data_IF_714798707902
#
_entry.id   IF_714798707902
#
_cell.length_a   1.000
_cell.length_b   1.000
_cell.length_c   1.000
_cell.angle_alpha   90.00
_cell.angle_beta   90.00
_cell.angle_gamma   90.00
#
_symmetry.space_group_name_H-M   'P 1'
#
loop_
_entity.id
_entity.type
_entity.pdbx_description
1 polymer ?
#
# COMPACT_ATOMS: atom_id res chain seq x y z
N UNK A 1 19.31 14.31 -9.09
CA UNK A 1 18.96 14.45 -8.05
C UNK A 1 17.26 14.00 -8.27
N UNK A 2 16.97 13.51 -6.94
CA UNK A 2 15.55 12.71 -7.19
C UNK A 2 14.50 14.62 -7.16
N UNK A 3 13.45 14.16 -7.81
CA UNK A 3 12.13 15.23 -8.21
C UNK A 3 11.83 15.13 -6.89
N UNK A 4 11.24 16.73 -6.74
CA UNK A 4 10.55 17.51 -5.55
C UNK A 4 9.17 16.06 -5.10
N UNK A 5 8.48 15.53 -6.28
CA UNK A 5 7.21 14.93 -6.36
C UNK A 5 7.99 13.86 -5.38
N UNK A 6 8.99 12.94 -5.65
CA UNK A 6 9.19 12.08 -4.91
C UNK A 6 9.20 11.59 -3.27
N UNK A 7 10.16 13.15 -3.15
CA UNK A 7 9.87 13.58 -1.61
C UNK A 7 8.57 13.79 -0.45
N UNK A 8 7.36 14.46 -1.65
CA UNK A 8 6.56 14.66 -1.36
C UNK A 8 5.79 13.11 -1.49
N UNK A 9 5.85 12.16 -1.92
CA UNK A 9 5.34 10.68 -1.66
C UNK A 9 5.86 9.82 -0.64
N UNK A 10 7.23 10.55 -0.53
CA UNK A 10 7.72 9.63 0.77
C UNK A 10 7.29 10.30 2.20
N UNK A 11 7.02 11.56 2.17
CA UNK A 11 6.58 12.12 3.32
C UNK A 11 5.10 11.50 3.17
N UNK A 12 4.04 11.49 2.60
CA UNK A 12 2.92 10.81 2.44
C UNK A 12 2.76 9.55 2.63
N UNK A 13 4.03 8.52 2.37
CA UNK A 13 4.22 7.44 2.63
C UNK A 13 4.12 7.21 4.18
N UNK A 14 5.36 8.00 4.73
CA UNK A 14 5.34 8.04 6.15
C UNK A 14 4.54 8.30 6.88
N UNK A 15 3.29 9.33 6.74
CA UNK A 15 2.21 9.68 7.46
C UNK A 15 1.23 8.70 7.28
N UNK A 16 0.87 7.98 5.87
CA UNK A 16 0.16 7.10 5.75
C UNK A 16 0.09 5.53 6.58
N UNK A 17 1.37 5.34 6.58
CA UNK A 17 1.90 3.96 7.06
C UNK A 17 1.85 4.57 8.60
N UNK A 18 2.47 5.59 9.26
CA UNK A 18 2.09 5.36 10.88
C UNK A 18 1.08 5.88 11.36
N UNK A 19 -0.32 6.74 10.51
CA UNK A 19 -1.37 6.76 10.25
C UNK A 19 -2.17 5.47 10.38
N UNK A 20 -1.89 4.09 9.52
CA UNK A 20 -2.68 2.75 9.55
C UNK A 20 -2.20 2.16 11.25
N UNK A 21 -3.28 2.21 11.84
CA UNK A 21 -3.37 2.07 13.24
C UNK A 21 -3.63 0.88 13.44
N UNK A 22 -5.10 0.41 12.91
CA UNK A 22 -5.92 -0.53 12.95
C UNK A 22 -5.07 -1.91 12.15
N UNK A 23 -4.82 -1.69 11.06
CA UNK A 23 -4.19 -3.35 10.45
C UNK A 23 -3.32 -4.04 11.35
N UNK A 24 -2.57 -3.54 12.10
CA UNK A 24 -1.56 -4.25 12.80
C UNK A 24 -2.35 -4.91 14.20
N UNK A 25 -3.67 -4.06 14.47
CA UNK A 25 -4.75 -4.58 16.02
C UNK A 25 -5.86 -4.88 15.18
N UNK A 26 -5.92 -5.55 13.96
CA UNK A 26 -6.96 -6.51 13.25
C UNK A 26 -7.21 -7.35 14.49
N UNK A 27 -6.03 -8.12 14.58
CA UNK A 27 -6.41 -9.81 14.87
C UNK A 27 -6.77 -9.43 16.32
N UNK A 28 -6.29 -8.47 17.41
CA UNK A 28 -6.56 -7.92 18.53
C UNK A 28 -7.74 -7.65 18.89
N UNK A 29 -8.53 -6.88 17.88
CA UNK A 29 -9.48 -6.08 17.80
C UNK A 29 -10.57 -7.87 17.57
N UNK A 30 -10.15 -8.35 16.64
CA UNK A 30 -11.23 -9.93 16.53
C UNK A 30 -11.30 -10.43 18.58
N UNK A 31 -10.27 -10.68 18.44
CA UNK A 31 -10.31 -11.65 19.61
C UNK A 31 -10.48 -11.44 21.08
N UNK A 32 -10.44 -9.82 21.64
CA UNK A 32 -10.67 -9.06 22.35
C UNK A 32 -11.61 -8.25 22.31
N UNK A 33 -11.93 -7.57 21.26
CA UNK A 33 -13.03 -6.97 21.33
C UNK A 33 -14.19 -7.76 20.76
N UNK A 34 -14.51 -8.46 19.86
CA UNK A 34 -15.72 -9.27 19.21
C UNK A 34 -15.48 -10.95 19.96
N UNK A 35 -14.37 -10.99 20.63
CA UNK A 35 -14.61 -12.54 21.01
C UNK A 35 -13.86 -13.58 20.20
N UNK A 36 -13.63 -13.30 19.45
CA UNK A 36 -13.53 -14.60 18.07
C UNK A 36 -11.79 -14.91 18.98
N UNK A 37 -12.56 -16.63 19.29
CA UNK A 37 -10.73 -18.21 19.15
C UNK A 37 -9.54 -17.22 17.79
N UNK A 38 -8.64 -17.30 18.80
CA UNK A 38 -7.47 -16.79 17.96
C UNK A 38 -7.33 -17.57 16.37
N UNK A 39 -7.90 -19.25 16.87
CA UNK A 39 -8.41 -19.59 15.24
C UNK A 39 -9.15 -18.81 14.07
N UNK A 40 -10.15 -18.79 14.88
CA UNK A 40 -11.46 -17.84 13.84
C UNK A 40 -10.38 -16.51 13.02
N UNK A 41 -9.49 -15.50 14.12
CA UNK A 41 -9.09 -14.51 13.68
C UNK A 41 -7.94 -14.37 12.73
N UNK A 42 -7.62 -15.79 13.08
CA UNK A 42 -6.44 -16.57 11.61
C UNK A 42 -7.16 -16.66 10.56
N UNK A 43 -8.28 -17.37 10.25
CA UNK A 43 -9.21 -18.07 9.45
C UNK A 43 -9.58 -16.64 8.41
N UNK A 44 -10.13 -15.75 9.44
CA UNK A 44 -10.28 -14.34 9.00
C UNK A 44 -9.30 -13.65 8.33
N UNK A 45 -8.66 -13.58 8.83
CA UNK A 45 -7.66 -12.69 7.95
C UNK A 45 -6.61 -13.70 6.56
N UNK A 46 -7.09 -14.77 7.00
CA UNK A 46 -6.01 -15.88 5.87
C UNK A 46 -7.46 -15.58 4.75
N UNK A 47 -8.57 -15.32 4.93
CA UNK A 47 -9.82 -15.29 4.09
C UNK A 47 -9.77 -13.89 3.73
N UNK A 48 -9.36 -12.91 4.09
CA UNK A 48 -9.36 -11.55 3.57
C UNK A 48 -7.97 -11.26 2.74
N UNK A 49 -7.04 -12.02 3.17
CA UNK A 49 -5.91 -12.28 2.10
C UNK A 49 -5.94 -12.60 1.01
N UNK A 50 -6.84 -13.63 0.84
CA UNK A 50 -7.32 -14.60 -0.41
C UNK A 50 -8.12 -13.65 -1.27
N UNK A 51 -8.64 -12.62 -0.30
CA UNK A 51 -10.17 -11.81 -1.19
C UNK A 51 -9.28 -10.48 -1.61
N UNK A 52 -8.30 -9.62 -0.90
CA UNK A 52 -7.66 -8.98 -1.32
C UNK A 52 -6.84 -9.48 -2.35
N UNK A 53 -6.17 -10.21 -2.40
CA UNK A 53 -5.46 -11.06 -3.93
C UNK A 53 -5.47 -10.63 -5.26
N UNK A 54 -7.36 -10.94 -6.02
CA UNK A 54 -7.90 -10.73 -7.32
C UNK A 54 -7.95 -8.95 -7.14
N UNK A 55 -8.05 -8.72 -6.08
CA UNK A 55 -8.15 -6.99 -6.68
C UNK A 55 -7.01 -6.75 -6.44
N UNK A 56 -5.46 -6.79 -5.77
CA UNK A 56 -4.55 -6.50 -6.50
C UNK A 56 -3.76 -6.17 -7.98
N UNK A 57 -4.71 -7.76 -8.20
CA UNK A 57 -4.11 -7.59 -10.10
C UNK A 57 -5.53 -6.65 -10.61
N UNK A 58 -5.97 -6.59 -10.40
CA UNK A 58 -7.32 -5.77 -10.42
C UNK A 58 -6.64 -4.82 -11.17
N UNK A 59 -6.01 -3.85 -9.66
CA UNK A 59 -5.67 -2.77 -9.35
C UNK A 59 -4.29 -2.39 -10.60
N UNK A 60 -3.62 -3.68 -10.75
CA UNK A 60 -2.88 -3.53 -11.82
C UNK A 60 -2.92 -3.35 -13.23
N UNK A 61 -4.22 -3.73 -13.69
CA UNK A 61 -4.74 -3.65 -14.81
C UNK A 61 -5.23 -1.93 -14.86
N UNK A 62 -5.72 -1.79 -13.80
CA UNK A 62 -6.35 -0.53 -13.61
C UNK A 62 -5.39 0.65 -14.17
N UNK A 63 -4.30 0.53 -13.10
CA UNK A 63 -3.21 1.67 -13.35
C UNK A 63 -2.49 1.60 -14.88
N UNK A 64 -2.73 0.05 -15.86
CA UNK A 64 -1.99 0.52 -16.93
C UNK A 64 -3.13 1.27 -17.83
N UNK A 65 -4.37 1.13 -17.58
CA UNK A 65 -5.76 2.20 -18.60
C UNK A 65 -6.07 3.42 -17.97
N UNK A 66 -5.77 3.31 -16.69
CA UNK A 66 -6.13 4.88 -16.14
C UNK A 66 -4.74 5.36 -15.77
N UNK A 67 -5.07 6.68 -15.41
CA UNK A 67 -4.32 8.02 -15.26
C UNK A 67 -4.28 7.46 -13.56
N UNK A 68 -2.96 7.26 -13.77
CA UNK A 68 -2.59 6.21 -11.84
C UNK A 68 -2.93 7.91 -10.86
N UNK A 69 -2.16 8.37 -10.80
CA UNK A 69 -3.02 9.64 -10.06
C UNK A 69 -4.26 9.66 -9.68
N UNK A 70 -5.25 9.92 -10.94
CA UNK A 70 -6.27 9.79 -10.47
C UNK A 70 -7.41 8.58 -9.68
N UNK A 71 -6.51 7.38 -10.13
CA UNK A 71 -6.94 6.23 -9.19
C UNK A 71 -6.31 6.35 -7.73
N UNK A 72 -5.66 6.45 -7.84
CA UNK A 72 -5.25 6.55 -6.60
C UNK A 72 -6.21 7.27 -5.76
N UNK A 73 -6.25 8.56 -6.36
CA UNK A 73 -7.30 9.81 -5.47
C UNK A 73 -8.73 9.03 -5.10
N UNK A 74 -9.54 8.31 -6.45
CA UNK A 74 -10.69 7.69 -6.14
C UNK A 74 -10.53 6.70 -4.94
N UNK A 75 -9.69 5.92 -5.27
CA UNK A 75 -9.46 4.57 -4.01
C UNK A 75 -9.18 5.33 -2.73
N UNK A 76 -8.26 5.59 -2.56
CA UNK A 76 -8.35 6.29 -1.14
C UNK A 76 -9.25 7.63 -0.87
N UNK A 77 -9.92 8.28 -1.76
CA UNK A 77 -11.16 8.69 -1.12
C UNK A 77 -12.53 7.84 -0.63
N UNK A 78 -12.54 6.51 -1.01
CA UNK A 78 -13.34 5.52 -0.57
C UNK A 78 -12.95 5.03 0.70
N UNK A 79 -11.46 4.62 0.56
CA UNK A 79 -10.42 4.11 1.10
C UNK A 79 -10.98 5.14 3.12
N UNK A 80 -10.80 5.94 2.91
CA UNK A 80 -11.16 7.69 3.82
C UNK A 80 -12.38 7.18 4.13
N UNK A 81 -13.70 7.57 3.13
CA UNK A 81 -14.84 7.28 3.66
C UNK A 81 -15.02 6.15 4.54
N UNK A 82 -14.48 5.17 4.43
CA UNK A 82 -14.93 3.71 5.15
C UNK A 82 -13.62 4.07 6.39
N UNK A 83 -13.34 4.24 6.66
CA UNK A 83 -12.50 4.85 7.66
C UNK A 83 -13.26 5.76 8.97
N UNK A 84 -13.14 6.49 8.14
CA UNK A 84 -14.21 7.98 8.87
C UNK A 84 -15.12 7.50 9.18
N UNK A 85 -16.27 7.01 8.91
CA UNK A 85 -17.28 5.94 9.32
C UNK A 85 -17.27 5.09 9.77
N UNK A 86 -16.43 3.85 9.99
CA UNK A 86 -16.32 3.31 10.90
C UNK A 86 -15.86 3.94 12.48
N UNK A 87 -15.03 5.34 12.40
CA UNK A 87 -15.15 5.93 13.54
C UNK A 87 -16.35 6.01 14.41
N UNK A 88 -17.24 6.23 13.87
CA UNK A 88 -18.51 6.80 14.83
C UNK A 88 -19.28 5.41 14.66
N UNK A 89 -18.93 4.66 14.55
CA UNK A 89 -19.76 3.13 14.44
C UNK A 89 -19.48 2.71 15.88
N UNK A 90 -20.19 2.09 16.66
CA UNK A 90 -19.57 0.54 17.41
C UNK A 90 -19.02 -0.26 16.69
N UNK A 91 -17.80 -0.90 17.70
CA UNK A 91 -17.25 -1.58 17.02
C UNK A 91 -18.22 -3.41 17.05
N UNK A 92 -18.49 -3.61 16.21
CA UNK A 92 -19.36 -5.49 15.96
C UNK A 92 -18.82 -5.14 14.35
N UNK A 93 -19.11 -6.40 13.78
CA UNK A 93 -18.92 -7.09 12.93
C UNK A 93 -18.86 -6.36 11.41
N UNK A 94 -19.86 -5.63 11.26
CA UNK A 94 -20.26 -4.45 10.50
C UNK A 94 -19.42 -3.55 10.42
N UNK A 95 -18.95 -2.83 11.55
CA UNK A 95 -17.55 -1.99 11.46
C UNK A 95 -16.38 -2.29 10.85
N UNK A 96 -16.01 -3.91 11.53
CA UNK A 96 -14.74 -4.26 11.15
C UNK A 96 -14.88 -4.85 9.37
N UNK A 97 -16.21 -5.18 8.53
CA UNK A 97 -16.05 -5.66 6.88
C UNK A 97 -16.11 -4.35 6.71
N UNK A 98 -16.70 -2.68 6.72
CA UNK A 98 -16.13 -2.01 6.39
C UNK A 98 -15.09 -1.57 6.32
N UNK A 99 -14.25 -1.35 7.44
CA UNK A 99 -12.73 -1.36 7.23
C UNK A 99 -12.10 -2.35 6.58
N UNK A 100 -12.54 -3.45 6.39
CA UNK A 100 -11.76 -4.14 5.38
C UNK A 100 -12.37 -4.22 4.28
N UNK A 101 -13.48 -3.54 3.75
CA UNK A 101 -13.64 -2.75 2.03
C UNK A 101 -12.85 -1.84 2.25
N UNK A 102 -12.36 -0.74 2.90
CA UNK A 102 -11.69 0.16 2.79
C UNK A 102 -9.89 -0.47 2.05
N UNK A 103 -9.99 -1.52 2.97
CA UNK A 103 -8.78 -2.29 2.83
C UNK A 103 -8.65 -3.00 1.86
N UNK A 104 -9.85 -3.39 0.68
CA UNK A 104 -9.61 -3.83 -0.04
C UNK A 104 -9.25 -2.52 -1.35
N UNK A 105 -9.91 -1.41 -1.45
CA UNK A 105 -9.53 -0.30 -2.02
C UNK A 105 -7.83 0.33 -2.04
N UNK A 106 -7.86 -0.08 -0.58
CA UNK A 106 -6.38 0.46 -0.45
C UNK A 106 -5.29 -0.29 -0.90
N UNK A 107 -5.46 -1.84 -1.11
CA UNK A 107 -5.09 -2.77 -1.97
C UNK A 107 -5.31 -2.86 -3.52
N UNK A 108 -6.31 -2.26 -3.81
CA UNK A 108 -6.35 -1.96 -5.85
C UNK A 108 -5.69 -0.72 -5.78
N UNK A 109 -5.25 0.55 -5.21
CA UNK A 109 -4.74 1.61 -5.36
C UNK A 109 -2.84 1.57 -5.46
N UNK A 110 -2.52 0.29 -4.88
CA UNK A 110 -0.84 0.08 -4.50
C UNK A 110 -0.58 0.01 -5.44
N UNK A 111 -0.97 -0.85 -6.78
CA UNK A 111 -0.02 -0.92 -7.95
C UNK A 111 -0.18 0.19 -8.43
N UNK A 112 -0.39 1.28 -8.69
CA UNK A 112 -1.12 2.49 -9.12
C UNK A 112 -0.08 3.56 -8.55
N UNK A 113 0.51 3.48 -7.51
CA UNK A 113 1.26 4.16 -6.49
C UNK A 113 2.73 3.65 -6.56
N UNK A 114 2.70 2.20 -6.58
CA UNK A 114 4.19 1.76 -7.37
C UNK A 114 4.83 2.31 -8.63
N UNK A 115 3.32 2.34 -10.07
CA UNK A 115 3.72 2.58 -10.87
C UNK A 115 3.97 4.32 -11.01
N UNK A 116 3.30 5.09 -10.56
CA UNK A 116 3.67 5.98 -10.24
C UNK A 116 4.87 6.41 -9.75
N UNK A 117 5.79 5.93 -8.80
CA UNK A 117 6.71 6.06 -8.27
C UNK A 117 7.71 5.70 -9.28
N UNK A 118 7.76 4.33 -9.81
CA UNK A 118 8.29 3.88 -11.42
C UNK A 118 8.38 5.56 -12.44
N UNK A 119 7.14 5.86 -12.79
CA UNK A 119 6.94 6.95 -14.06
C UNK A 119 7.84 8.08 -13.11
N UNK A 120 8.08 8.64 -12.08
CA UNK A 120 9.14 9.67 -11.55
C UNK A 120 10.32 9.50 -11.75
N UNK A 121 10.98 8.19 -11.59
CA UNK A 121 12.16 8.25 -11.72
C UNK A 121 12.69 7.84 -13.19
N UNK A 122 14.03 7.86 -13.22
CA UNK A 122 14.63 7.76 -14.52
C UNK A 122 15.28 6.15 -13.79
N UNK A 123 16.08 5.68 -15.10
CA UNK A 123 16.33 3.93 -14.77
C UNK A 123 17.35 4.73 -13.56
N UNK A 124 18.26 5.56 -13.13
CA UNK A 124 19.42 6.02 -12.71
C UNK A 124 18.97 6.39 -10.97
N UNK A 125 17.98 6.89 -10.93
CA UNK A 125 17.40 7.46 -10.13
C UNK A 125 16.50 6.39 -9.04
N UNK A 126 16.07 4.98 -10.15
CA UNK A 126 14.55 4.67 -9.45
C UNK A 126 14.90 3.65 -8.26
N UNK A 127 16.62 3.24 -8.46
CA UNK A 127 17.27 2.42 -7.08
C UNK A 127 16.60 3.17 -5.41
N UNK A 128 17.48 4.40 -5.58
CA UNK A 128 17.38 5.34 -4.61
C UNK A 128 15.61 5.86 -4.26
N UNK A 129 14.91 5.93 -4.96
CA UNK A 129 13.50 6.50 -5.01
C UNK A 129 12.61 5.13 -4.56
N UNK A 130 12.88 4.04 -4.86
CA UNK A 130 12.45 2.74 -4.12
C UNK A 130 12.65 2.27 -2.45
N UNK A 131 13.74 2.39 -2.23
CA UNK A 131 15.00 2.60 -1.06
C UNK A 131 14.19 3.69 -0.22
N UNK A 132 14.26 4.80 -0.64
CA UNK A 132 13.38 5.91 0.06
C UNK A 132 12.06 5.81 0.60
N UNK A 133 11.11 5.06 -0.71
CA UNK A 133 9.98 4.92 -0.36
C UNK A 133 9.76 3.89 0.12
N UNK A 134 10.64 2.42 0.38
CA UNK A 134 10.93 1.63 1.58
C UNK A 134 11.50 2.01 2.83
N UNK A 135 11.85 2.49 3.15
CA UNK A 135 12.34 3.69 4.18
C UNK A 135 11.30 4.27 5.15
N UNK A 136 10.54 5.07 4.43
CA UNK A 136 9.63 5.68 4.87
C UNK A 136 8.36 4.49 5.49
N UNK A 137 7.82 3.49 4.54
CA UNK A 137 6.80 2.32 4.90
C UNK A 137 7.34 2.02 6.01
N UNK A 138 8.58 1.79 6.44
CA UNK A 138 8.87 0.95 7.63
C UNK A 138 9.22 1.93 8.59
N UNK A 139 9.78 3.22 8.29
CA UNK A 139 9.60 3.94 9.39
C UNK A 139 7.67 4.46 9.92
N UNK A 140 7.04 4.54 9.58
CA UNK A 140 5.58 4.48 9.50
C UNK A 140 5.41 3.55 10.50
N UNK A 141 5.55 2.11 9.77
CA UNK A 141 4.93 0.82 10.46
C UNK A 141 5.42 0.52 12.11
N UNK A 142 6.96 0.75 11.58
CA UNK A 142 7.53 0.38 13.40
C UNK A 142 6.56 1.33 14.47
N UNK A 143 6.21 2.64 14.08
CA UNK A 143 5.56 3.36 15.07
C UNK A 143 4.13 3.11 15.36
N UNK A 144 3.42 2.93 14.07
CA UNK A 144 1.99 2.37 13.80
C UNK A 144 1.75 1.30 15.22
N UNK A 145 1.95 -0.40 15.54
CA UNK A 145 1.56 -0.37 16.45
C UNK A 145 1.70 -0.38 17.69
N UNK A 146 2.19 1.04 18.57
CA UNK A 146 2.74 1.28 19.46
C UNK A 146 1.61 2.29 19.84
N UNK A 147 1.48 3.36 18.60
CA UNK A 147 0.42 4.30 18.80
C UNK A 147 -0.83 3.89 19.06
N UNK A 148 -1.28 2.61 17.92
CA UNK A 148 -2.63 1.97 17.89
C UNK A 148 -2.76 1.47 19.55
N UNK A 149 -1.93 0.73 19.81
CA UNK A 149 -1.67 -0.02 21.39
C UNK A 149 -2.32 0.99 22.31
N UNK A 150 -1.84 1.92 22.35
CA UNK A 150 -2.03 2.99 23.46
C UNK A 150 -3.68 3.52 23.26
N UNK A 151 -4.16 3.49 21.76
CA UNK A 151 -5.68 3.94 21.67
C UNK A 151 -6.75 2.37 21.51
N UNK A 152 -5.95 1.44 22.16
CA UNK A 152 -6.61 0.34 21.89
C UNK A 152 -7.90 0.08 22.50
N UNK A 153 -7.36 0.34 23.97
CA UNK A 153 -8.53 0.04 25.15
C UNK A 153 -9.37 0.99 25.34
N UNK A 154 -9.83 2.24 24.74
CA UNK A 154 -10.56 3.28 25.14
C UNK A 154 -10.86 4.04 24.23
N UNK A 155 -10.31 4.14 23.07
CA UNK A 155 -9.78 5.51 21.86
C UNK A 155 -9.59 4.66 20.33
N UNK A 156 -10.53 3.49 20.24
CA UNK A 156 -10.32 2.75 19.20
C UNK A 156 -11.37 3.74 17.83
N UNK A 157 -12.34 4.32 18.38
CA UNK A 157 -12.60 5.46 17.25
C UNK A 157 -11.71 6.68 16.97
N UNK A 158 -10.81 7.15 17.60
CA UNK A 158 -9.61 7.98 17.45
C UNK A 158 -8.40 6.93 16.29
N UNK A 159 -8.66 5.65 16.48
CA UNK A 159 -7.42 4.96 15.98
C UNK A 159 -7.99 4.97 14.48
N UNK A 160 -9.30 4.90 14.00
CA UNK A 160 -10.39 4.65 13.09
C UNK A 160 -9.97 6.11 12.25
N UNK A 161 -9.98 7.46 13.17
CA UNK A 161 -10.01 8.94 12.99
C UNK A 161 -8.65 8.83 12.21
N UNK A 162 -7.58 8.68 13.03
CA UNK A 162 -6.22 9.02 12.67
C UNK A 162 -5.87 8.42 11.69
N UNK A 163 -6.20 7.05 11.13
CA UNK A 163 -6.47 6.21 9.83
C UNK A 163 -6.86 7.14 8.78
N UNK A 164 -7.95 7.52 8.89
CA UNK A 164 -8.41 8.28 8.04
C UNK A 164 -7.83 9.59 7.67
N UNK A 165 -7.77 10.12 8.88
CA UNK A 165 -7.38 11.32 8.03
C UNK A 165 -5.90 11.69 7.51
N UNK A 166 -4.98 10.46 8.18
CA UNK A 166 -3.47 10.38 7.64
C UNK A 166 -3.44 9.84 6.02
N UNK A 167 -4.30 9.34 5.57
CA UNK A 167 -4.72 8.65 4.59
C UNK A 167 -4.79 10.04 3.90
N UNK A 168 -6.23 10.50 4.14
CA UNK A 168 -6.83 11.79 3.26
C UNK A 168 -5.71 12.88 3.07
N UNK A 169 -4.84 13.19 4.05
CA UNK A 169 -3.36 13.65 3.98
C UNK A 169 -2.91 13.74 3.14
N UNK A 170 -1.94 12.24 3.39
CA UNK A 170 -1.46 11.93 1.99
C UNK A 170 -2.08 12.14 0.43
N UNK A 171 -3.28 11.91 0.38
CA UNK A 171 -4.36 12.08 -0.65
C UNK A 171 -4.46 13.49 -1.10
N UNK A 172 -4.35 14.37 0.00
CA UNK A 172 -4.17 16.08 -0.81
C UNK A 172 -2.75 16.23 -0.80
N UNK A 173 -1.82 15.46 -0.59
CA UNK A 173 -0.33 16.44 -1.32
C UNK A 173 -0.44 15.77 -2.20
N UNK A 174 -0.72 14.22 -2.61
CA UNK A 174 -1.13 13.92 -4.14
C UNK A 174 -1.22 14.60 -5.02
N UNK A 175 -2.55 15.11 -4.57
CA UNK A 175 -3.96 15.62 -5.08
C UNK A 175 -2.91 17.45 -5.67
N UNK A 176 -2.66 18.13 -4.91
CA UNK A 176 -1.90 19.31 -4.84
C UNK A 176 -0.45 19.77 -5.29
N UNK A 177 0.13 18.45 -5.30
CA UNK A 177 1.90 18.56 -5.52
C UNK A 177 2.19 17.57 -7.05
N UNK A 178 1.38 16.59 -6.98
CA UNK A 178 1.59 15.66 -7.86
C UNK A 178 0.63 16.21 -9.27
N UNK A 179 0.73 17.01 -10.06
CA UNK A 179 0.64 17.00 -11.34
C UNK A 179 0.36 16.35 -12.45
N UNK A 180 -0.22 16.19 -13.58
CA UNK A 180 -0.23 15.29 -14.81
C UNK A 180 1.42 15.12 -14.67
N UNK A 181 1.42 13.26 -14.60
CA UNK A 181 3.28 13.21 -14.85
C UNK A 181 2.97 12.69 -16.65
N UNK A 182 3.35 13.61 -17.39
CA UNK A 182 4.17 13.41 -18.46
C UNK A 182 5.20 12.62 -18.04
N UNK A 183 5.32 11.45 -18.48
CA UNK A 183 6.66 10.30 -18.23
C UNK A 183 7.59 11.07 -18.80
N UNK A 184 9.14 11.34 -17.91
CA UNK A 184 10.20 11.58 -18.01
C UNK A 184 10.51 10.80 -19.28
N UNK A 185 10.55 11.07 -20.48
CA UNK A 185 10.54 10.86 -21.37
C UNK A 185 12.23 11.03 -21.75
N UNK A 186 12.96 9.56 -20.97
CA UNK A 186 14.07 8.85 -20.82
C UNK A 186 14.63 8.84 -22.86
N UNK A 187 15.21 9.69 -23.25
CA UNK A 187 15.89 9.57 -24.60
C UNK A 187 16.10 8.33 -25.02
N UNK A 188 14.72 7.50 -25.28
CA UNK A 188 14.35 6.11 -25.83
C UNK A 188 15.19 5.47 -27.19
N UNK A 189 15.96 6.41 -27.34
CA UNK A 189 16.39 5.86 -28.59
C UNK A 189 17.73 4.88 -28.68
N UNK A 190 18.21 4.80 -27.52
CA UNK A 190 19.04 3.91 -27.30
C UNK A 190 18.92 2.80 -26.08
N UNK A 191 18.17 2.72 -25.39
CA UNK A 191 17.97 1.87 -23.81
C UNK A 191 17.28 0.71 -24.27
N UNK A 192 15.89 0.94 -24.90
CA UNK A 192 15.01 -0.45 -24.59
C UNK A 192 15.30 -1.28 -25.44
N UNK A 193 16.27 -1.13 -26.74
CA UNK A 193 16.90 -2.23 -27.39
C UNK A 193 17.70 -3.21 -26.36
N UNK A 194 18.36 -2.71 -25.73
CA UNK A 194 19.41 -3.60 -25.22
C UNK A 194 18.40 -4.25 -23.58
N UNK A 195 17.70 -3.44 -23.20
CA UNK A 195 17.21 -4.33 -21.65
C UNK A 195 15.95 -4.89 -22.32
N UNK A 196 15.26 -5.43 -23.61
CA UNK A 196 14.52 -6.23 -23.45
C UNK A 196 15.17 -7.38 -23.95
N UNK A 197 16.39 -7.44 -24.46
CA UNK A 197 17.38 -8.35 -24.65
C UNK A 197 18.35 -8.89 -23.72
N UNK A 198 18.43 -8.33 -22.86
CA UNK A 198 19.14 -8.40 -21.18
C UNK A 198 18.08 -8.93 -20.80
N UNK A 199 17.05 -8.18 -20.22
CA UNK A 199 15.64 -8.81 -19.59
C UNK A 199 15.30 -10.12 -19.91
N UNK A 200 15.23 -10.66 -21.36
CA UNK A 200 14.79 -11.93 -21.65
C UNK A 200 16.07 -12.79 -21.44
N UNK A 201 17.35 -12.54 -21.64
CA UNK A 201 18.40 -13.57 -21.21
C UNK A 201 18.62 -13.51 -19.55
N UNK A 202 18.08 -12.31 -18.68
CA UNK A 202 18.15 -12.43 -17.02
C UNK A 202 17.37 -13.48 -16.55
N UNK A 203 15.70 -13.19 -17.53
CA UNK A 203 14.86 -14.34 -16.72
C UNK A 203 15.05 -15.60 -17.42
N UNK A 204 15.80 -16.11 -18.21
CA UNK A 204 15.91 -17.53 -18.62
C UNK A 204 17.05 -17.43 -17.33
N UNK A 205 17.69 -17.07 -17.57
CA UNK A 205 19.27 -17.58 -16.56
C UNK A 205 18.83 -17.37 -14.99
N UNK A 206 17.63 -16.61 -14.41
CA UNK A 206 17.16 -16.63 -13.17
C UNK A 206 16.22 -17.57 -13.12
N UNK A 207 15.50 -18.08 -13.63
CA UNK A 207 14.39 -19.24 -13.44
C UNK A 207 15.19 -20.81 -13.07
N UNK A 208 16.28 -20.81 -13.79
CA UNK A 208 17.24 -21.77 -13.41
C UNK A 208 18.19 -22.30 -12.04
N UNK A 209 17.92 -21.02 -11.25
CA UNK A 209 18.97 -21.02 -10.53
C UNK A 209 18.08 -21.68 -9.15
N UNK A 210 18.37 -22.52 -8.26
CA UNK A 210 17.70 -23.20 -7.04
C UNK A 210 17.52 -22.21 -5.96
N UNK A 211 18.02 -21.15 -5.87
CA UNK A 211 18.23 -20.13 -5.31
C UNK A 211 16.67 -19.38 -5.27
N UNK A 212 16.77 -19.05 -6.49
CA UNK A 212 15.42 -18.08 -6.69
C UNK A 212 14.10 -19.11 -6.11
N UNK A 213 13.96 -20.53 -6.82
CA UNK A 213 13.04 -20.80 -6.63
C UNK A 213 12.81 -21.13 -4.97
N UNK A 214 14.13 -21.20 -4.21
CA UNK A 214 13.98 -21.41 -2.73
C UNK A 214 13.52 -19.91 -2.15
N UNK A 215 13.82 -18.90 -2.32
CA UNK A 215 13.63 -17.58 -2.18
C UNK A 215 12.15 -17.10 -2.41
N UNK A 216 11.03 -17.79 -3.84
CA UNK A 216 10.58 -18.07 -4.21
C UNK A 216 9.08 -18.75 -3.04
N UNK A 217 9.67 -19.66 -2.93
CA UNK A 217 8.89 -20.52 -1.91
C UNK A 217 9.08 -20.29 -0.22
N UNK A 218 9.87 -19.54 0.38
CA UNK A 218 10.79 -19.08 1.38
C UNK A 218 9.36 -17.55 1.70
N UNK A 219 9.16 -16.84 0.32
CA UNK A 219 8.41 -16.14 0.37
C UNK A 219 6.94 -15.68 0.20
N UNK A 220 6.48 -16.63 -0.75
CA UNK A 220 4.80 -17.46 -0.18
C UNK A 220 4.46 -18.25 1.16
N UNK A 221 5.75 -18.27 1.87
CA UNK A 221 5.16 -19.16 3.44
C UNK A 221 5.68 -18.12 3.99
N UNK A 222 5.89 -16.76 3.88
CA UNK A 222 6.36 -15.93 4.82
C UNK A 222 5.01 -15.25 5.11
#
# INVERSE_FOLDING_TARGET
GLRREMYILFFGRIVTNMGSLIWPMLTLILTVKMGMSASQAALFGLVMSLVQMPFSLVGGKLADRFNKRNLIIVCDLVTVACYIACSFMEMNMTTVLLFCTGGIFATLEGPSYDALVADLTTSADRERAYSLNYLGSNLGLVLAPTLGGLLFENHLDLAFLITGVSTLSSTVLIFLFVKDITRVKEDVKGGYEKDAKDGQSALSVNFQRPVLILFLICSALA
#
